data_IF_198423736881
#
_entry.id   IF_198423736881
#
_cell.length_a   1.000
_cell.length_b   1.000
_cell.length_c   1.000
_cell.angle_alpha   90.00
_cell.angle_beta   90.00
_cell.angle_gamma   90.00
#
_symmetry.space_group_name_H-M   'P 1'
#
loop_
_entity.id
_entity.type
_entity.pdbx_description
1 polymer ?
#
# COMPACT_ATOMS: atom_id res chain seq x y z
N UNK A 1 18.78 34.87 7.45
CA UNK A 1 17.18 34.67 7.43
C UNK A 1 17.49 32.82 7.28
N UNK A 2 17.75 32.60 6.06
CA UNK A 2 17.48 31.35 5.50
C UNK A 2 18.28 29.75 6.07
N UNK A 3 19.57 30.66 6.61
CA UNK A 3 20.01 29.32 7.63
C UNK A 3 19.46 29.17 8.91
N UNK A 4 18.41 30.09 9.52
CA UNK A 4 18.14 29.75 10.66
C UNK A 4 16.50 29.15 10.52
N UNK A 5 16.13 29.02 9.58
CA UNK A 5 14.80 28.49 8.59
C UNK A 5 15.29 26.97 8.62
N UNK A 6 16.84 26.68 7.87
CA UNK A 6 16.95 25.63 7.34
C UNK A 6 18.13 24.72 9.03
N UNK A 7 18.59 25.11 9.98
CA UNK A 7 18.73 24.84 10.92
C UNK A 7 16.91 24.01 11.80
N UNK A 8 16.11 24.83 12.50
CA UNK A 8 14.69 24.00 12.12
C UNK A 8 14.40 23.40 11.52
N UNK A 9 14.24 23.34 10.68
CA UNK A 9 14.03 22.05 9.20
C UNK A 9 14.61 21.32 9.92
N UNK A 10 16.08 21.30 9.66
CA UNK A 10 16.55 19.66 10.09
C UNK A 10 16.51 19.15 11.34
N UNK A 11 16.42 19.73 11.84
CA UNK A 11 15.75 19.53 13.78
C UNK A 11 14.78 18.60 13.54
N UNK A 12 13.67 19.29 12.78
CA UNK A 12 12.54 18.48 12.44
C UNK A 12 12.32 17.57 11.85
N UNK A 13 13.08 17.03 10.56
CA UNK A 13 13.04 16.79 9.23
C UNK A 13 13.65 15.28 9.66
N UNK A 14 14.65 14.94 10.70
CA UNK A 14 14.72 13.78 11.29
C UNK A 14 13.87 13.01 12.11
N UNK A 15 13.39 13.73 12.82
CA UNK A 15 12.26 13.06 13.87
C UNK A 15 11.15 12.81 12.97
N UNK A 16 10.30 13.70 11.50
CA UNK A 16 9.38 13.11 11.35
C UNK A 16 9.49 12.73 9.69
N UNK A 17 10.49 12.76 8.90
CA UNK A 17 11.07 12.19 7.57
C UNK A 17 10.17 10.98 7.65
N UNK A 18 10.16 9.97 8.08
CA UNK A 18 9.26 8.93 7.96
C UNK A 18 7.67 9.07 7.36
N UNK A 19 7.13 9.69 8.86
CA UNK A 19 5.51 9.98 8.89
C UNK A 19 5.03 10.84 7.19
N UNK A 20 5.89 11.97 7.19
CA UNK A 20 5.75 13.02 5.81
C UNK A 20 6.35 12.17 4.70
N UNK A 21 7.21 11.44 4.62
CA UNK A 21 7.26 10.35 3.15
C UNK A 21 6.20 9.21 3.02
N UNK A 22 5.39 8.73 4.17
CA UNK A 22 4.36 7.71 4.03
C UNK A 22 3.46 8.49 3.86
N UNK A 23 2.57 9.92 3.89
CA UNK A 23 1.94 10.62 3.54
C UNK A 23 2.11 11.09 2.25
N UNK A 24 3.39 11.40 1.46
CA UNK A 24 3.78 11.25 0.56
C UNK A 24 3.51 10.66 -0.61
N UNK A 25 3.67 9.66 0.10
CA UNK A 25 3.44 8.38 -1.00
C UNK A 25 1.95 7.70 -0.96
N UNK A 26 1.48 8.27 0.20
CA UNK A 26 -0.51 8.37 -0.21
C UNK A 26 -1.22 8.71 -0.72
N UNK A 27 -0.53 10.26 -0.90
CA UNK A 27 -1.31 10.94 -1.99
C UNK A 27 -1.13 10.25 -3.64
N UNK A 28 -2.13 10.28 -3.98
CA UNK A 28 -2.60 9.77 -5.58
C UNK A 28 -1.13 10.02 -6.56
N UNK A 29 -0.92 11.53 -6.11
CA UNK A 29 -0.68 12.92 -7.36
C UNK A 29 0.99 12.55 -7.15
N UNK A 30 1.45 11.72 -6.11
CA UNK A 30 2.99 11.46 -5.67
C UNK A 30 3.35 9.83 -5.87
N UNK A 31 3.78 9.31 -6.79
CA UNK A 31 4.82 7.95 -7.07
C UNK A 31 5.80 7.77 -6.08
N UNK A 32 6.12 6.76 -5.82
CA UNK A 32 7.37 6.47 -4.79
C UNK A 32 8.60 6.35 -5.16
N UNK A 33 8.87 6.61 -6.56
CA UNK A 33 9.58 7.24 -7.09
C UNK A 33 10.20 8.66 -7.13
N UNK A 34 9.34 9.73 -6.73
CA UNK A 34 9.89 10.77 -6.25
C UNK A 34 10.03 10.78 -5.02
N UNK A 35 9.95 9.89 -4.10
CA UNK A 35 9.89 9.96 -2.86
C UNK A 35 11.91 9.34 -2.52
N UNK A 36 11.69 8.07 -3.43
CA UNK A 36 13.11 7.88 -4.29
C UNK A 36 14.33 9.05 -4.65
N UNK A 37 13.98 9.66 -5.31
CA UNK A 37 14.54 10.90 -6.13
C UNK A 37 14.86 11.72 -4.86
N UNK A 38 13.94 12.25 -3.89
CA UNK A 38 14.25 13.00 -3.35
C UNK A 38 15.44 12.75 -1.80
N UNK A 39 15.07 11.40 -1.77
CA UNK A 39 16.54 11.02 -0.83
C UNK A 39 17.40 10.49 -1.59
N UNK A 40 17.40 10.36 -2.52
CA UNK A 40 18.57 9.96 -3.15
C UNK A 40 19.47 11.52 -3.48
N UNK A 41 18.79 12.20 -3.48
CA UNK A 41 19.34 13.54 -3.89
C UNK A 41 20.03 14.46 -2.34
N UNK A 42 19.23 14.28 -1.53
CA UNK A 42 19.68 14.58 -0.11
C UNK A 42 20.48 14.21 0.35
N UNK A 43 20.95 12.38 0.96
CA UNK A 43 21.47 11.40 1.31
C UNK A 43 22.48 11.02 0.77
N UNK A 44 22.25 10.90 -0.54
CA UNK A 44 22.98 10.09 -1.95
C UNK A 44 23.53 8.43 -1.20
N UNK A 45 24.63 7.91 -1.49
CA UNK A 45 24.57 6.68 -0.52
C UNK A 45 23.51 5.86 0.29
N UNK A 46 22.93 6.80 1.45
CA UNK A 46 22.42 6.42 2.36
C UNK A 46 21.01 6.52 2.43
N UNK A 47 20.67 6.52 0.36
CA UNK A 47 19.39 7.09 0.33
C UNK A 47 18.29 5.48 0.45
N UNK A 48 18.92 4.80 -0.23
CA UNK A 48 18.11 3.38 -0.80
C UNK A 48 18.13 3.07 1.13
N UNK A 49 18.48 2.75 2.11
CA UNK A 49 18.46 2.61 3.71
C UNK A 49 16.93 3.16 4.16
N UNK A 50 16.92 4.35 3.89
CA UNK A 50 15.75 5.55 3.99
C UNK A 50 14.72 5.12 3.26
N UNK A 51 14.41 4.82 1.93
CA UNK A 51 13.77 4.05 1.04
C UNK A 51 13.09 3.06 1.41
N UNK A 52 14.07 2.21 1.78
CA UNK A 52 13.53 0.86 2.55
C UNK A 52 12.67 0.97 3.82
N UNK A 53 13.34 1.63 4.89
CA UNK A 53 12.64 1.68 5.81
C UNK A 53 11.09 2.36 5.98
N UNK A 54 10.83 3.24 4.61
CA UNK A 54 10.11 3.87 4.39
C UNK A 54 8.48 2.77 3.68
N UNK A 55 9.06 2.43 2.91
CA UNK A 55 8.33 1.09 2.38
C UNK A 55 7.93 -0.01 3.58
N UNK A 56 8.88 -0.61 4.12
CA UNK A 56 8.86 -1.67 5.01
C UNK A 56 7.69 -0.68 5.77
N UNK A 57 7.50 0.09 6.46
CA UNK A 57 6.56 1.10 7.33
C UNK A 57 4.95 1.00 6.64
N UNK A 58 5.44 1.23 5.36
CA UNK A 58 3.58 1.63 4.55
C UNK A 58 3.33 0.43 4.51
N UNK A 59 4.30 -1.12 4.37
CA UNK A 59 3.61 -2.03 4.22
C UNK A 59 3.23 -2.64 5.23
N UNK A 60 3.82 -2.58 6.65
CA UNK A 60 2.96 -2.77 7.73
C UNK A 60 2.12 -2.28 7.95
N UNK A 61 1.82 -0.50 7.80
CA UNK A 61 0.42 -0.58 8.22
C UNK A 61 -0.74 -0.85 6.82
N UNK A 62 -0.23 -1.49 5.66
CA UNK A 62 -1.30 -2.11 5.00
C UNK A 62 -1.64 -3.13 5.49
N UNK A 63 -0.86 -4.20 5.72
CA UNK A 63 -0.65 -5.20 6.24
C UNK A 63 -1.83 -5.34 7.49
N UNK A 64 -1.96 -4.37 8.10
CA UNK A 64 -2.41 -3.79 9.55
C UNK A 64 -3.82 -3.56 9.03
N UNK A 65 -4.07 -2.72 8.45
CA UNK A 65 -5.35 -2.68 7.82
C UNK A 65 -6.03 -3.84 7.08
N UNK A 66 -5.41 -4.43 6.41
CA UNK A 66 -5.99 -5.65 5.30
C UNK A 66 -6.53 -6.43 6.57
N UNK A 67 -5.69 -6.91 7.53
CA UNK A 67 -6.03 -7.58 8.81
C UNK A 67 -7.08 -7.15 9.49
N UNK A 68 -7.58 -6.05 9.72
CA UNK A 68 -8.95 -5.37 10.41
C UNK A 68 -9.69 -4.97 9.50
N UNK A 69 -9.46 -5.09 7.95
CA UNK A 69 -10.67 -5.33 7.51
C UNK A 69 -11.36 -6.71 7.22
N UNK A 70 -10.67 -7.46 7.52
CA UNK A 70 -11.01 -8.95 7.29
C UNK A 70 -12.10 -9.40 8.29
N UNK A 71 -11.44 -9.08 10.02
CA UNK A 71 -11.78 -8.76 11.17
C UNK A 71 -13.32 -8.43 10.99
N UNK A 72 -13.48 -6.89 10.24
CA UNK A 72 -14.15 -6.66 10.72
C UNK A 72 -15.87 -7.21 9.56
N UNK A 73 -15.07 -7.90 8.49
CA UNK A 73 -16.44 -8.84 7.63
C UNK A 73 -16.43 -9.77 8.03
N UNK A 74 -15.52 -10.46 9.41
CA UNK A 74 -16.03 -11.74 9.76
C UNK A 74 -17.59 -11.21 10.79
N UNK A 75 -17.16 -10.67 11.57
CA UNK A 75 -18.52 -9.78 12.86
C UNK A 75 -19.45 -9.52 11.77
N UNK A 76 -19.61 -8.79 11.02
CA UNK A 76 -20.62 -8.67 10.19
C UNK A 76 -21.85 -10.36 9.47
N UNK A 77 -20.94 -10.88 8.85
CA UNK A 77 -21.30 -12.46 8.35
C UNK A 77 -21.94 -13.23 9.66
N UNK A 78 -21.26 -12.93 11.05
CA UNK A 78 -22.08 -13.35 11.82
C UNK A 78 -23.77 -12.58 12.48
N UNK A 79 -23.72 -11.73 12.42
CA UNK A 79 -24.70 -11.12 12.39
C UNK A 79 -26.11 -11.33 11.73
N UNK A 80 -25.91 -11.74 10.64
CA UNK A 80 -26.82 -12.09 9.21
C UNK A 80 -26.99 -13.32 8.86
N UNK A 81 -27.35 -14.31 10.69
CA UNK A 81 -28.69 -15.40 10.44
C UNK A 81 -29.78 -14.85 10.72
N UNK A 82 -30.60 -13.97 10.03
CA UNK A 82 -31.81 -14.42 9.97
C UNK A 82 -32.20 -15.18 8.89
N UNK A 83 -32.79 -16.40 9.31
CA UNK A 83 -33.63 -17.48 7.92
C UNK A 83 -34.22 -16.70 7.20
N UNK A 84 -34.23 -16.57 6.15
CA UNK A 84 -35.08 -17.20 4.95
C UNK A 84 -34.55 -17.57 3.73
N UNK A 85 -35.16 -18.91 3.00
CA UNK A 85 -34.62 -19.35 2.67
C UNK A 85 -35.07 -18.43 0.89
N UNK A 86 -34.20 -18.28 0.06
CA UNK A 86 -34.79 -18.72 -1.42
C UNK A 86 -33.59 -18.70 -2.43
N UNK A 87 -32.66 -19.73 -3.11
CA UNK A 87 -32.91 -19.74 -4.82
C UNK A 87 -32.08 -18.49 -5.47
N UNK A 88 -30.81 -19.18 -5.61
CA UNK A 88 -30.33 -18.70 -6.89
C UNK A 88 -29.78 -17.37 -7.45
N UNK A 89 -28.58 -17.40 -8.06
CA UNK A 89 -27.73 -16.76 -8.66
C UNK A 89 -26.80 -15.93 -8.72
N UNK A 90 -25.69 -15.90 -9.50
CA UNK A 90 -24.80 -15.23 -10.67
C UNK A 90 -23.46 -14.34 -9.90
N UNK A 91 -22.46 -15.14 -10.13
CA UNK A 91 -21.02 -14.77 -10.76
C UNK A 91 -20.63 -13.54 -10.16
N UNK A 92 -19.28 -13.18 -9.59
CA UNK A 92 -18.28 -11.94 -10.17
C UNK A 92 -16.80 -12.79 -10.05
N UNK A 93 -16.42 -13.47 -9.25
CA UNK A 93 -14.84 -13.44 -9.19
C UNK A 93 -13.96 -14.64 -9.29
N UNK A 94 -14.13 -15.23 -10.50
CA UNK A 94 -13.35 -16.34 -11.29
C UNK A 94 -12.88 -16.09 -12.46
N UNK A 95 -12.46 -15.17 -12.92
CA UNK A 95 -11.91 -15.34 -13.78
C UNK A 95 -10.30 -14.44 -13.90
N UNK A 96 -9.20 -15.67 -15.07
CA UNK A 96 -8.23 -14.71 -15.15
C UNK A 96 -7.44 -15.49 -13.86
N UNK A 97 -6.67 -16.49 -14.28
CA UNK A 97 -5.22 -16.86 -15.53
C UNK A 97 -5.41 -18.68 -15.31
N UNK A 98 -5.05 -18.90 -16.38
CA UNK A 98 -4.81 -19.96 -17.38
C UNK A 98 -5.05 -20.54 -18.51
N UNK A 99 -4.67 -20.00 -19.74
CA UNK A 99 -4.43 -20.80 -21.11
C UNK A 99 -3.88 -20.54 -21.94
N UNK A 100 -2.38 -20.97 -22.01
CA UNK A 100 -2.01 -20.94 -23.16
C UNK A 100 -0.90 -22.51 -22.85
N UNK A 101 -2.11 -23.11 -23.38
CA UNK A 101 -1.20 -24.49 -24.20
C UNK A 101 -2.30 -25.47 -24.46
N UNK A 102 -1.63 -26.11 -25.89
CA UNK A 102 -1.96 -27.73 -26.43
C UNK A 102 -2.84 -27.63 -27.38
N UNK A 103 -2.91 -27.48 -29.07
CA UNK A 103 -2.93 -28.36 -29.60
C UNK A 103 -3.79 -29.33 -29.71
N UNK A 104 -4.52 -29.26 -31.17
CA UNK A 104 -5.12 -30.34 -32.08
C UNK A 104 -6.31 -29.77 -32.62
N UNK A 105 -6.68 -29.89 -34.16
CA UNK A 105 -6.89 -30.52 -34.81
C UNK A 105 -8.41 -31.19 -34.33
N UNK A 106 -9.76 -30.98 -35.04
CA UNK A 106 -9.93 -32.28 -36.19
C UNK A 106 -11.35 -31.35 -37.40
N UNK A 107 -10.87 -31.66 -38.63
CA UNK A 107 -11.57 -32.04 -39.97
C UNK A 107 -11.98 -30.65 -40.36
#
# INVERSE_FOLDING_TARGET
MVMQMQEKFNKYWIKYYLILSCVANLDPRYKLNYVQYCFTTIYGIHASSFVQTILNNLKLLFDEYVRNSKSTSSSLAESSNVSDNDIVDSSLYQLNVNRTDLGGDYD
#
